data_IF_368794245565
#
_entry.id   IF_368794245565
#
_cell.length_a   1.000
_cell.length_b   1.000
_cell.length_c   1.000
_cell.angle_alpha   90.00
_cell.angle_beta   90.00
_cell.angle_gamma   90.00
#
_symmetry.space_group_name_H-M   'P 1'
#
loop_
_entity.id
_entity.type
_entity.pdbx_description
1 polymer ?
#
# COMPACT_ATOMS: atom_id res chain seq x y z
N UNK A 1 -86.26 98.94 46.68
CA UNK A 1 -85.08 99.37 46.04
C UNK A 1 -84.31 98.27 45.23
N UNK A 2 -84.32 98.84 43.98
CA UNK A 2 -83.87 97.76 42.77
C UNK A 2 -82.28 98.31 42.54
N UNK A 3 -81.33 97.87 42.02
CA UNK A 3 -80.52 97.94 41.76
C UNK A 3 -79.48 98.11 40.58
N UNK A 4 -78.33 99.37 40.46
CA UNK A 4 -77.99 99.65 39.37
C UNK A 4 -77.00 98.69 38.77
N UNK A 5 -77.35 98.02 37.73
CA UNK A 5 -76.56 96.88 36.71
C UNK A 5 -76.30 98.23 35.84
N UNK A 6 -75.37 98.17 35.79
CA UNK A 6 -74.41 98.82 34.67
C UNK A 6 -72.97 98.64 34.71
N UNK A 7 -72.87 97.83 34.07
CA UNK A 7 -71.44 97.17 33.59
C UNK A 7 -70.96 97.74 31.94
N UNK A 8 -70.27 98.18 31.88
CA UNK A 8 -69.72 98.29 29.57
C UNK A 8 -69.47 96.66 29.24
N UNK A 9 -70.77 96.47 28.69
CA UNK A 9 -70.11 95.40 27.62
C UNK A 9 -69.47 95.81 26.86
N UNK A 10 -68.10 95.49 26.72
CA UNK A 10 -67.21 95.38 25.74
C UNK A 10 -67.61 94.39 24.22
N UNK A 11 -67.91 94.58 23.71
CA UNK A 11 -68.41 94.03 22.13
C UNK A 11 -67.03 93.73 21.69
N UNK A 12 -66.69 92.67 21.43
CA UNK A 12 -65.92 91.85 21.04
C UNK A 12 -65.98 92.27 19.29
N UNK A 13 -65.18 92.69 18.71
CA UNK A 13 -65.29 93.08 17.09
C UNK A 13 -65.46 91.63 16.27
N UNK A 14 -66.42 91.19 15.58
CA UNK A 14 -67.11 90.14 15.13
C UNK A 14 -65.63 89.32 13.76
N UNK A 15 -65.35 90.37 13.39
CA UNK A 15 -63.94 89.97 12.72
C UNK A 15 -62.48 89.02 13.18
N UNK A 16 -62.58 89.25 14.72
CA UNK A 16 -61.41 88.66 15.38
C UNK A 16 -62.18 86.92 15.71
N UNK A 17 -63.02 86.99 15.93
CA UNK A 17 -63.61 85.57 16.63
C UNK A 17 -63.82 84.93 15.24
N UNK A 18 -64.18 85.24 13.72
CA UNK A 18 -63.72 84.21 12.88
C UNK A 18 -62.59 83.95 12.55
N UNK A 19 -61.41 84.88 12.13
CA UNK A 19 -60.33 84.56 12.37
C UNK A 19 -59.59 83.47 13.11
N UNK A 20 -59.82 83.72 14.28
CA UNK A 20 -59.54 82.71 15.99
C UNK A 20 -60.35 80.85 15.37
N UNK A 21 -61.14 80.87 14.62
CA UNK A 21 -61.82 79.70 14.36
C UNK A 21 -61.33 79.64 13.11
N UNK A 22 -61.09 79.99 12.37
CA UNK A 22 -60.20 79.77 10.81
C UNK A 22 -58.86 79.10 11.08
N UNK A 23 -58.50 79.72 11.97
CA UNK A 23 -56.46 79.50 12.17
C UNK A 23 -56.59 78.33 13.55
N UNK A 24 -57.52 77.95 13.87
CA UNK A 24 -57.99 76.86 14.91
C UNK A 24 -58.01 75.44 13.91
N UNK A 25 -59.04 75.92 12.86
CA UNK A 25 -59.17 74.52 11.57
C UNK A 25 -58.08 74.31 11.08
N UNK A 26 -57.01 75.44 10.73
CA UNK A 26 -55.64 75.13 9.81
C UNK A 26 -54.69 74.64 11.18
N UNK A 27 -54.80 74.79 12.34
CA UNK A 27 -53.71 74.21 13.16
C UNK A 27 -54.24 72.44 13.38
N UNK A 28 -55.46 72.75 13.47
CA UNK A 28 -55.75 70.98 13.16
C UNK A 28 -55.37 70.31 12.28
N UNK A 29 -55.90 71.00 11.00
CA UNK A 29 -55.19 70.44 9.19
C UNK A 29 -53.58 70.23 9.85
N UNK A 30 -53.02 71.17 10.00
CA UNK A 30 -51.17 70.73 10.66
C UNK A 30 -51.03 70.11 11.32
N UNK A 31 -51.44 69.63 12.64
CA UNK A 31 -51.35 68.61 13.57
C UNK A 31 -52.11 67.13 12.73
N UNK A 32 -52.86 67.05 11.77
CA UNK A 32 -53.15 65.94 11.42
C UNK A 32 -51.91 65.52 10.59
N UNK A 33 -51.44 66.33 9.48
CA UNK A 33 -50.49 66.61 9.15
C UNK A 33 -49.75 66.02 9.27
N UNK A 34 -48.99 66.28 10.50
CA UNK A 34 -47.44 66.23 11.03
C UNK A 34 -47.43 64.94 11.85
N UNK A 35 -48.79 64.62 12.27
CA UNK A 35 -48.92 63.20 12.99
C UNK A 35 -48.88 62.02 11.57
N UNK A 36 -49.12 62.65 10.17
CA UNK A 36 -49.37 61.79 9.55
C UNK A 36 -47.77 61.38 8.78
N UNK A 37 -47.08 62.36 8.71
CA UNK A 37 -45.81 62.49 8.09
C UNK A 37 -44.70 62.29 9.21
N UNK A 38 -44.90 62.20 10.29
CA UNK A 38 -44.48 61.30 11.84
C UNK A 38 -44.05 60.02 11.16
N UNK A 39 -45.94 59.66 11.36
CA UNK A 39 -45.61 57.76 11.05
C UNK A 39 -45.25 57.72 9.58
N UNK A 40 -45.50 58.27 8.50
CA UNK A 40 -44.79 57.90 7.47
C UNK A 40 -43.17 58.05 7.40
N UNK A 41 -42.48 58.74 8.03
CA UNK A 41 -41.04 58.72 8.98
C UNK A 41 -40.62 57.50 9.34
N UNK A 42 -41.58 57.17 10.38
CA UNK A 42 -41.31 55.88 11.36
C UNK A 42 -41.30 55.11 10.55
N UNK A 43 -42.31 54.64 9.14
CA UNK A 43 -42.47 53.91 8.60
C UNK A 43 -41.09 53.49 7.54
N UNK A 44 -40.66 54.60 7.12
CA UNK A 44 -39.73 54.87 6.32
C UNK A 44 -38.38 54.19 6.71
N UNK A 45 -38.52 54.69 8.18
CA UNK A 45 -36.91 54.39 8.96
C UNK A 45 -37.21 53.24 9.07
N UNK A 46 -37.86 52.21 9.47
CA UNK A 46 -38.05 50.56 9.97
C UNK A 46 -37.84 50.08 8.15
N UNK A 47 -38.36 50.64 7.20
CA UNK A 47 -38.12 49.84 5.60
C UNK A 47 -36.67 50.20 5.65
N UNK A 48 -35.83 51.05 5.57
CA UNK A 48 -34.78 51.30 5.33
C UNK A 48 -33.79 50.52 6.37
N UNK A 49 -34.23 50.10 7.51
CA UNK A 49 -33.60 49.76 8.57
C UNK A 49 -33.29 47.86 7.96
N UNK A 50 -35.07 47.68 7.29
CA UNK A 50 -34.84 46.22 7.07
C UNK A 50 -34.04 45.62 5.74
N UNK A 51 -34.31 47.10 4.72
CA UNK A 51 -33.11 46.72 3.59
C UNK A 51 -32.04 46.51 3.91
N UNK A 52 -31.19 47.47 5.17
CA UNK A 52 -30.03 47.76 5.14
C UNK A 52 -30.21 46.09 5.73
N UNK A 53 -30.33 45.56 6.63
CA UNK A 53 -29.97 44.38 7.36
C UNK A 53 -30.59 43.23 6.22
N UNK A 54 -31.02 43.60 4.99
CA UNK A 54 -31.25 42.35 3.88
C UNK A 54 -29.85 42.50 3.40
N UNK A 55 -29.77 43.71 2.73
CA UNK A 55 -28.62 44.07 1.98
C UNK A 55 -27.05 43.44 2.62
N UNK A 56 -27.09 43.60 4.17
CA UNK A 56 -25.71 42.92 4.85
C UNK A 56 -25.81 41.36 4.77
N UNK A 57 -27.03 40.56 4.72
CA UNK A 57 -27.19 39.79 4.80
C UNK A 57 -26.68 38.85 3.30
N UNK A 58 -27.07 39.61 2.27
CA UNK A 58 -26.87 39.03 0.59
C UNK A 58 -25.17 39.22 0.80
N UNK A 59 -24.43 40.38 1.47
CA UNK A 59 -23.15 40.60 1.45
C UNK A 59 -22.56 39.43 1.81
N UNK A 60 -23.16 39.03 3.00
CA UNK A 60 -21.86 38.04 3.90
C UNK A 60 -22.09 36.57 3.17
N UNK A 61 -23.41 36.48 2.36
CA UNK A 61 -23.71 35.20 1.42
C UNK A 61 -22.96 35.48 0.19
N UNK A 62 -22.64 36.50 -0.63
CA UNK A 62 -21.83 36.36 -1.27
C UNK A 62 -20.22 36.27 -1.44
N UNK A 63 -19.83 36.60 -0.04
CA UNK A 63 -18.46 36.29 0.77
C UNK A 63 -18.34 35.11 0.99
N UNK A 64 -19.22 34.36 1.40
CA UNK A 64 -19.23 33.01 1.37
C UNK A 64 -18.84 32.41 0.28
N UNK A 65 -19.37 32.75 -0.67
CA UNK A 65 -19.61 31.48 -1.90
C UNK A 65 -18.55 32.26 -2.36
N UNK A 66 -18.19 33.04 -2.32
CA UNK A 66 -16.71 33.81 -3.31
C UNK A 66 -15.61 32.96 -2.38
N UNK A 67 -15.82 33.11 -0.93
CA UNK A 67 -14.64 32.12 -0.29
C UNK A 67 -14.91 30.57 -0.40
N UNK A 68 -15.56 29.95 -0.76
CA UNK A 68 -16.11 28.38 -1.45
C UNK A 68 -15.80 28.45 -2.36
N UNK A 69 -15.73 29.28 -3.86
CA UNK A 69 -15.75 29.19 -4.70
C UNK A 69 -13.95 29.03 -5.61
N UNK A 70 -13.50 29.90 -4.66
CA UNK A 70 -11.63 30.02 -4.62
C UNK A 70 -11.11 29.05 -3.72
N UNK A 71 -11.52 27.81 -2.91
CA UNK A 71 -11.55 26.99 -2.74
C UNK A 71 -11.03 25.81 -3.22
N UNK A 72 -12.54 25.76 -4.12
CA UNK A 72 -12.71 24.69 -5.10
C UNK A 72 -12.07 24.70 -6.39
N UNK A 73 -12.01 25.88 -6.59
CA UNK A 73 -11.03 26.20 -7.74
C UNK A 73 -9.50 25.64 -7.11
N UNK A 74 -9.12 25.87 -5.99
CA UNK A 74 -7.63 25.27 -5.74
C UNK A 74 -7.73 23.95 -5.16
N UNK A 75 -8.71 23.18 -5.01
CA UNK A 75 -8.91 21.94 -5.17
C UNK A 75 -8.95 21.20 -6.06
N UNK A 76 -10.03 21.57 -7.22
CA UNK A 76 -9.41 21.40 -8.36
C UNK A 76 -8.43 21.80 -9.48
N UNK A 77 -7.55 22.66 -9.17
CA UNK A 77 -6.43 22.87 -9.67
C UNK A 77 -5.34 21.98 -9.13
N UNK A 78 -5.49 21.41 -7.78
CA UNK A 78 -4.79 20.14 -7.20
C UNK A 78 -4.67 18.80 -7.98
N UNK A 79 -5.96 18.56 -7.69
CA UNK A 79 -6.50 17.39 -8.74
C UNK A 79 -6.29 17.22 -9.81
N UNK A 80 -6.08 18.16 -11.14
CA UNK A 80 -5.61 18.32 -12.17
C UNK A 80 -4.21 18.04 -12.43
N UNK A 81 -3.79 18.65 -11.13
CA UNK A 81 -1.62 18.21 -11.20
C UNK A 81 -1.68 16.71 -10.93
N UNK A 82 -2.79 16.11 -9.70
CA UNK A 82 -2.52 14.81 -9.59
C UNK A 82 -2.65 14.19 -10.86
N UNK A 83 -3.76 13.98 -11.21
CA UNK A 83 -4.23 13.63 -12.67
C UNK A 83 -3.03 13.14 -13.62
N UNK A 84 -2.37 14.52 -14.03
CA UNK A 84 -0.95 14.88 -15.05
C UNK A 84 0.07 13.54 -14.34
N UNK A 85 0.23 13.87 -13.36
CA UNK A 85 1.16 12.93 -13.02
C UNK A 85 1.03 11.34 -12.71
N UNK A 86 -0.12 11.26 -12.31
CA UNK A 86 -0.59 9.50 -12.17
C UNK A 86 -1.06 9.20 -13.94
N UNK A 87 -0.89 10.26 -14.85
CA UNK A 87 -1.11 9.59 -16.08
C UNK A 87 0.75 9.53 -16.83
N UNK A 88 1.25 10.59 -16.48
CA UNK A 88 2.63 10.05 -16.45
C UNK A 88 3.17 9.00 -15.93
N UNK A 89 3.17 8.71 -14.81
CA UNK A 89 3.74 7.75 -14.13
C UNK A 89 2.94 5.95 -14.58
N UNK A 90 2.01 6.29 -15.54
CA UNK A 90 0.82 5.19 -16.01
C UNK A 90 1.90 5.21 -17.81
N UNK A 91 2.18 6.09 -18.33
CA UNK A 91 3.07 5.99 -19.40
C UNK A 91 4.44 4.83 -18.90
N UNK A 92 4.84 5.68 -18.01
CA UNK A 92 6.66 5.29 -17.68
C UNK A 92 6.36 3.76 -17.24
N UNK A 93 5.04 3.18 -16.38
CA UNK A 93 5.03 1.52 -15.93
C UNK A 93 4.50 1.04 -17.21
N UNK A 94 4.01 1.61 -18.15
CA UNK A 94 3.94 0.76 -19.42
C UNK A 94 4.81 0.17 -20.26
N UNK A 95 5.90 1.41 -20.35
CA UNK A 95 7.04 1.12 -21.09
C UNK A 95 7.87 0.33 -20.18
N UNK A 96 7.86 0.53 -19.44
CA UNK A 96 8.53 -0.84 -18.91
C UNK A 96 8.49 -1.86 -18.65
N UNK A 97 6.95 -2.58 -18.68
CA UNK A 97 6.34 -3.23 -18.94
C UNK A 97 6.53 -3.97 -20.35
N UNK A 98 6.51 -3.08 -21.25
CA UNK A 98 7.04 -3.82 -22.58
C UNK A 98 8.47 -4.18 -22.86
N UNK A 99 9.48 -3.47 -21.77
CA UNK A 99 10.61 -3.83 -22.14
C UNK A 99 10.96 -5.08 -21.30
N UNK A 100 10.15 -5.67 -20.15
CA UNK A 100 10.41 -7.24 -19.73
C UNK A 100 9.49 -7.78 -20.39
N UNK A 101 7.96 -7.75 -21.30
CA UNK A 101 8.05 -8.74 -21.87
C UNK A 101 9.02 -8.78 -23.11
N UNK A 102 9.63 -7.99 -23.69
CA UNK A 102 10.63 -8.36 -24.46
C UNK A 102 12.06 -9.11 -23.94
N UNK A 103 12.36 -8.94 -23.03
CA UNK A 103 13.35 -9.72 -22.29
C UNK A 103 13.01 -10.43 -21.59
N UNK A 104 12.21 -10.99 -21.22
CA UNK A 104 11.57 -12.35 -21.33
C UNK A 104 11.54 -13.39 -22.55
N UNK A 105 11.06 -12.55 -23.85
CA UNK A 105 11.10 -13.50 -24.84
C UNK A 105 12.43 -13.83 -25.29
N UNK A 106 13.13 -13.09 -25.69
CA UNK A 106 14.90 -13.38 -25.41
C UNK A 106 15.39 -14.25 -24.49
N UNK A 107 15.09 -13.98 -23.26
CA UNK A 107 15.36 -15.22 -22.34
C UNK A 107 14.68 -16.42 -22.58
N UNK A 108 13.95 -16.87 -23.00
CA UNK A 108 13.12 -17.67 -23.59
C UNK A 108 13.80 -18.71 -24.46
N UNK A 109 13.90 -17.77 -25.74
CA UNK A 109 14.92 -17.94 -27.00
C UNK A 109 15.85 -18.67 -26.42
N UNK A 110 17.33 -17.68 -25.42
CA UNK A 110 18.25 -18.43 -25.08
C UNK A 110 17.99 -19.77 -23.75
N UNK A 111 17.57 -20.25 -23.00
CA UNK A 111 16.73 -21.53 -22.84
C UNK A 111 16.75 -22.04 -23.62
N UNK A 112 15.86 -22.38 -24.70
CA UNK A 112 15.62 -23.15 -25.63
C UNK A 112 16.56 -23.31 -26.60
N UNK A 113 17.72 -22.64 -26.77
CA UNK A 113 18.46 -22.91 -27.66
C UNK A 113 19.71 -23.72 -26.68
N UNK A 114 19.83 -22.94 -25.56
CA UNK A 114 20.82 -23.94 -24.15
C UNK A 114 20.16 -25.45 -24.04
N UNK A 115 18.68 -25.38 -24.21
CA UNK A 115 18.41 -26.53 -23.95
C UNK A 115 18.87 -27.69 -24.97
N UNK A 116 18.51 -27.32 -26.12
CA UNK A 116 19.36 -27.82 -27.33
C UNK A 116 20.71 -28.43 -27.35
N UNK A 117 21.44 -27.52 -26.85
CA UNK A 117 22.76 -27.54 -27.21
C UNK A 117 22.93 -28.95 -26.11
N UNK A 118 22.73 -28.56 -24.52
CA UNK A 118 22.91 -29.83 -23.33
C UNK A 118 22.49 -31.49 -24.11
N UNK A 119 21.57 -30.97 -25.11
CA UNK A 119 20.83 -32.24 -25.65
C UNK A 119 21.76 -33.07 -26.54
N UNK A 120 22.29 -31.89 -27.20
CA UNK A 120 23.67 -32.23 -27.99
C UNK A 120 25.06 -32.48 -27.61
N UNK A 121 25.38 -32.38 -26.69
CA UNK A 121 26.51 -32.81 -26.00
C UNK A 121 26.09 -33.67 -25.05
N UNK A 122 24.56 -34.23 -24.04
CA UNK A 122 24.54 -35.24 -23.62
C UNK A 122 24.71 -36.63 -24.75
N UNK A 123 24.11 -36.54 -25.89
CA UNK A 123 24.32 -37.41 -26.78
C UNK A 123 26.04 -37.41 -27.25
N UNK A 124 26.72 -36.63 -27.45
CA UNK A 124 28.01 -36.81 -27.38
C UNK A 124 28.85 -37.44 -26.09
N UNK A 125 28.39 -37.13 -24.92
CA UNK A 125 28.80 -37.73 -24.16
C UNK A 125 28.85 -39.58 -23.74
N UNK A 126 27.32 -39.38 -24.13
CA UNK A 126 27.04 -41.37 -24.52
C UNK A 126 28.00 -42.06 -25.37
N UNK A 127 27.99 -41.28 -26.92
CA UNK A 127 28.79 -42.09 -27.73
C UNK A 127 30.78 -42.13 -27.05
N UNK A 128 30.75 -41.08 -26.21
CA UNK A 128 32.17 -41.02 -25.79
C UNK A 128 32.46 -42.53 -25.33
N UNK A 129 31.64 -42.36 -24.27
CA UNK A 129 30.98 -43.60 -22.98
C UNK A 129 31.01 -44.95 -23.56
N UNK A 130 30.53 -44.96 -24.72
CA UNK A 130 30.69 -46.22 -25.68
C UNK A 130 31.20 -46.41 -26.07
N UNK A 131 32.44 -45.87 -26.63
CA UNK A 131 33.68 -46.10 -27.11
C UNK A 131 34.26 -46.31 -26.24
N UNK A 132 34.46 -45.86 -25.11
CA UNK A 132 35.56 -45.96 -23.71
C UNK A 132 35.41 -47.42 -23.30
N UNK A 133 33.94 -47.92 -23.05
CA UNK A 133 33.84 -48.91 -22.56
C UNK A 133 33.84 -50.22 -23.76
N UNK A 134 34.10 -50.01 -25.05
CA UNK A 134 34.49 -51.08 -26.22
C UNK A 134 35.98 -50.89 -25.93
N UNK A 135 36.67 -49.87 -25.46
CA UNK A 135 38.48 -49.77 -25.45
C UNK A 135 38.77 -50.63 -24.13
N UNK A 136 37.75 -50.37 -22.96
CA UNK A 136 38.33 -51.22 -22.03
C UNK A 136 37.53 -52.77 -22.04
N UNK A 137 36.37 -52.95 -22.37
CA UNK A 137 36.38 -54.33 -22.97
C UNK A 137 37.06 -55.30 -23.71
N UNK A 138 38.05 -54.38 -25.05
CA UNK A 138 39.03 -54.93 -25.61
C UNK A 138 40.44 -55.07 -24.94
N UNK A 139 40.84 -54.22 -24.12
CA UNK A 139 41.71 -54.63 -23.10
C UNK A 139 42.02 -55.53 -21.99
N UNK A 140 40.79 -55.98 -21.35
CA UNK A 140 40.31 -56.55 -20.42
C UNK A 140 40.09 -58.18 -21.30
N UNK A 141 40.08 -58.46 -22.62
CA UNK A 141 39.73 -59.66 -23.05
C UNK A 141 40.89 -60.30 -23.24
N UNK A 142 42.03 -60.21 -22.99
CA UNK A 142 43.47 -61.58 -22.59
C UNK A 142 43.69 -61.51 -21.28
N UNK A 143 42.96 -60.70 -20.11
CA UNK A 143 42.82 -61.26 -18.72
C UNK A 143 41.72 -62.17 -18.31
N UNK A 144 40.63 -62.51 -19.08
CA UNK A 144 39.51 -63.49 -18.96
C UNK A 144 40.38 -64.36 -19.36
N UNK A 145 40.98 -64.93 -19.95
CA UNK A 145 40.78 -66.14 -20.76
C UNK A 145 42.10 -67.28 -18.98
N UNK A 146 42.65 -66.82 -18.42
CA UNK A 146 42.85 -67.39 -17.22
C UNK A 146 42.52 -66.91 -15.68
N UNK A 147 40.94 -66.81 -15.57
CA UNK A 147 40.71 -66.98 -14.07
C UNK A 147 39.05 -67.25 -14.46
N UNK A 148 38.93 -68.43 -14.40
CA UNK A 148 37.41 -69.49 -14.30
C UNK A 148 37.94 -70.03 -13.02
N UNK A 149 37.35 -69.62 -11.87
CA UNK A 149 36.52 -70.22 -10.57
C UNK A 149 35.97 -69.32 -9.83
N UNK A 150 34.59 -69.80 -9.16
CA UNK A 150 33.57 -69.58 -9.02
C UNK A 150 33.01 -68.77 -7.22
N UNK A 151 33.21 -67.75 -7.41
CA UNK A 151 32.93 -67.26 -5.72
C UNK A 151 31.93 -66.20 -6.17
N UNK A 152 30.76 -67.20 -5.23
CA UNK A 152 29.37 -66.63 -5.14
C UNK A 152 29.70 -65.59 -3.86
N UNK A 153 29.20 -64.02 -4.13
CA UNK A 153 29.08 -63.48 -3.32
C UNK A 153 27.70 -62.86 -3.34
N UNK A 154 27.01 -62.12 -2.10
CA UNK A 154 25.61 -61.48 -2.86
C UNK A 154 25.96 -60.54 -2.93
N UNK A 155 25.18 -59.52 -4.15
CA UNK A 155 25.04 -57.88 -3.66
C UNK A 155 25.35 -57.23 -2.50
N UNK A 156 26.08 -56.04 -2.08
CA UNK A 156 26.19 -55.53 -0.69
C UNK A 156 24.89 -54.77 -0.74
N UNK A 157 24.20 -54.31 0.22
CA UNK A 157 23.72 -53.33 0.59
C UNK A 157 23.93 -52.10 0.30
N UNK A 158 22.41 -51.11 0.17
CA UNK A 158 22.66 -49.58 -0.50
C UNK A 158 23.32 -49.13 0.42
N UNK A 159 23.86 -48.11 0.75
CA UNK A 159 24.46 -47.49 2.17
C UNK A 159 23.15 -46.90 1.91
N UNK A 160 22.15 -46.90 3.47
CA UNK A 160 20.96 -46.11 3.90
C UNK A 160 21.65 -44.58 4.88
N UNK A 161 21.59 -43.49 3.92
CA UNK A 161 22.04 -42.38 4.77
C UNK A 161 22.07 -42.52 6.49
N UNK A 162 23.26 -41.78 6.92
CA UNK A 162 23.52 -41.59 8.35
C UNK A 162 22.32 -41.12 8.79
N UNK A 163 21.82 -41.16 10.25
CA UNK A 163 20.71 -40.51 10.70
C UNK A 163 21.36 -38.96 11.40
N UNK A 164 21.18 -38.15 10.81
CA UNK A 164 21.90 -37.18 10.91
C UNK A 164 21.55 -36.99 12.46
N UNK A 165 22.10 -36.64 13.51
CA UNK A 165 21.68 -35.83 14.52
C UNK A 165 21.52 -34.25 14.30
N UNK A 166 20.41 -33.76 14.82
CA UNK A 166 20.16 -32.15 14.23
C UNK A 166 18.48 -32.61 13.95
N UNK A 167 18.05 -31.22 13.94
CA UNK A 167 16.89 -31.07 12.93
C UNK A 167 17.31 -30.08 11.81
N UNK A 168 16.67 -30.66 10.54
CA UNK A 168 16.73 -29.57 9.43
C UNK A 168 14.74 -28.95 9.16
N UNK A 169 15.23 -27.66 8.96
CA UNK A 169 13.93 -26.71 8.84
C UNK A 169 14.18 -26.50 7.14
N UNK A 170 12.82 -27.27 6.78
CA UNK A 170 12.47 -26.78 5.14
C UNK A 170 11.25 -26.77 4.70
N UNK A 171 10.65 -26.03 3.84
CA UNK A 171 9.85 -25.75 3.51
C UNK A 171 8.79 -26.96 2.38
N UNK A 172 7.73 -27.30 2.18
CA UNK A 172 7.06 -28.42 1.30
C UNK A 172 7.10 -27.90 -0.02
N UNK A 173 7.35 -26.94 -0.20
CA UNK A 173 7.97 -26.42 -1.58
C UNK A 173 8.29 -25.06 -1.08
N UNK A 174 8.73 -24.30 -3.13
CA UNK A 174 9.22 -22.63 -2.95
C UNK A 174 7.77 -22.38 -2.91
N UNK A 175 6.55 -22.70 -3.56
CA UNK A 175 5.33 -22.06 -3.47
C UNK A 175 4.80 -22.50 -1.94
N UNK A 176 4.93 -23.27 -1.08
CA UNK A 176 4.94 -23.07 0.04
C UNK A 176 5.29 -21.94 1.08
N UNK A 177 6.48 -21.75 1.06
CA UNK A 177 7.53 -20.32 1.28
C UNK A 177 6.98 -19.47 0.72
N UNK A 178 6.45 -19.00 -0.44
CA UNK A 178 5.91 -18.16 -1.23
C UNK A 178 4.46 -17.67 -0.69
N UNK A 179 3.69 -18.60 -0.46
CA UNK A 179 2.32 -18.60 0.24
C UNK A 179 2.44 -18.18 1.61
N UNK A 180 3.38 -18.54 2.36
CA UNK A 180 3.23 -18.11 3.95
C UNK A 180 4.28 -16.52 3.87
N UNK A 181 5.07 -16.38 2.99
CA UNK A 181 5.37 -14.76 2.76
C UNK A 181 4.21 -13.60 2.66
N UNK A 182 3.75 -13.97 1.15
CA UNK A 182 2.22 -13.37 0.66
C UNK A 182 1.35 -13.03 1.76
N UNK A 183 0.95 -14.41 2.95
CA UNK A 183 -0.05 -14.13 3.80
C UNK A 183 0.67 -13.64 5.00
N UNK A 184 1.72 -13.14 5.20
CA UNK A 184 2.29 -12.34 6.36
C UNK A 184 2.29 -13.11 7.30
N UNK A 185 2.39 -14.73 7.46
CA UNK A 185 2.69 -15.38 8.11
C UNK A 185 4.13 -15.90 8.45
N UNK A 186 4.98 -15.97 7.42
CA UNK A 186 6.78 -15.70 7.65
C UNK A 186 7.55 -14.40 6.84
N UNK A 187 7.86 -14.03 7.76
CA UNK A 187 8.89 -13.32 7.21
C UNK A 187 10.54 -13.93 6.83
N UNK A 188 10.65 -13.37 6.12
CA UNK A 188 12.01 -14.00 4.93
C UNK A 188 12.79 -12.94 5.33
N UNK A 189 14.37 -13.57 5.49
CA UNK A 189 15.71 -12.60 5.92
C UNK A 189 16.69 -12.88 5.06
N UNK A 190 17.62 -12.12 4.63
CA UNK A 190 19.14 -12.19 4.19
C UNK A 190 19.96 -11.56 5.57
N UNK A 191 21.10 -12.48 5.86
CA UNK A 191 22.14 -11.83 6.80
C UNK A 191 23.08 -11.34 5.84
N UNK A 192 23.77 -10.83 6.04
CA UNK A 192 25.27 -10.62 5.08
C UNK A 192 26.39 -10.19 6.38
N UNK A 193 27.05 -10.24 6.95
CA UNK A 193 27.98 -9.94 8.47
C UNK A 193 26.89 -9.30 9.50
N UNK A 194 27.19 -7.95 9.97
CA UNK A 194 26.04 -7.69 10.92
C UNK A 194 24.82 -6.60 9.71
N UNK A 195 24.73 -7.32 8.65
CA UNK A 195 23.39 -6.40 8.22
C UNK A 195 22.38 -7.52 8.25
N UNK A 196 21.42 -6.90 8.15
CA UNK A 196 19.78 -8.30 8.02
C UNK A 196 19.27 -7.20 6.64
N UNK A 197 18.67 -7.76 6.01
CA UNK A 197 17.54 -7.47 5.13
C UNK A 197 16.40 -8.08 5.15
N UNK A 198 15.28 -7.73 5.24
CA UNK A 198 14.22 -8.34 5.27
C UNK A 198 13.58 -8.27 3.96
N UNK A 199 12.97 -9.54 3.38
CA UNK A 199 12.41 -9.40 2.04
C UNK A 199 10.88 -9.06 1.93
N UNK A 200 10.18 -7.71 1.54
CA UNK A 200 9.25 -7.34 1.03
C UNK A 200 7.94 -7.47 -0.03
N UNK A 201 7.61 -7.79 -0.01
CA UNK A 201 6.68 -8.05 -1.35
C UNK A 201 5.80 -6.73 -1.83
N UNK A 202 6.60 -5.67 -2.41
CA UNK A 202 5.87 -4.65 -3.10
C UNK A 202 5.22 -4.89 -4.67
N UNK A 203 3.92 -4.82 -4.50
CA UNK A 203 3.30 -4.49 -6.08
C UNK A 203 3.55 -6.76 -6.43
N UNK A 204 3.61 -6.99 -5.80
CA UNK A 204 3.89 -8.60 -6.18
C UNK A 204 5.68 -9.53 -6.53
N UNK A 205 6.13 -7.89 -6.40
CA UNK A 205 7.17 -8.34 -6.75
C UNK A 205 8.54 -8.63 -5.08
N UNK A 206 9.62 -9.08 -5.00
CA UNK A 206 10.41 -9.38 -3.89
C UNK A 206 11.17 -7.93 -4.25
N UNK A 207 11.49 -7.75 -2.65
CA UNK A 207 12.49 -6.36 -2.66
C UNK A 207 12.85 -6.07 -1.61
N UNK A 208 14.37 -6.14 -1.17
CA UNK A 208 14.69 -5.95 0.24
C UNK A 208 14.48 -4.93 0.78
N UNK A 209 14.72 -4.63 1.97
CA UNK A 209 14.93 -3.14 3.21
C UNK A 209 15.46 -3.71 4.52
N UNK A 210 16.62 -2.57 4.39
CA UNK A 210 17.71 -3.22 5.82
C UNK A 210 16.77 -2.94 7.11
N UNK A 211 16.76 -3.68 7.80
CA UNK A 211 16.15 -4.26 9.00
C UNK A 211 17.59 -4.32 10.44
N UNK A 212 16.74 -4.38 11.09
CA UNK A 212 17.29 -4.29 13.03
C UNK A 212 17.49 -5.89 12.82
N UNK A 213 18.17 -6.79 13.44
CA UNK A 213 18.16 -8.58 13.27
C UNK A 213 17.18 -8.64 14.37
N UNK A 214 16.28 -10.02 13.92
CA UNK A 214 15.31 -10.21 14.37
C UNK A 214 15.65 -10.94 15.74
N UNK A 215 15.10 -10.94 16.86
CA UNK A 215 15.48 -11.60 18.14
C UNK A 215 15.37 -13.22 17.90
N UNK A 216 15.04 -14.26 16.71
CA UNK A 216 14.71 -15.61 16.52
C UNK A 216 14.74 -15.73 15.36
N UNK A 217 15.33 -16.11 14.40
CA UNK A 217 15.45 -16.69 12.94
C UNK A 217 15.79 -17.94 13.02
N UNK A 218 15.87 -18.63 11.95
CA UNK A 218 15.42 -20.30 11.85
C UNK A 218 16.22 -19.75 10.33
N UNK A 219 17.37 -20.72 10.43
CA UNK A 219 18.32 -21.11 9.20
C UNK A 219 17.66 -21.42 8.13
N UNK A 220 17.77 -21.44 6.92
CA UNK A 220 17.60 -21.66 5.52
C UNK A 220 19.07 -22.36 5.09
N UNK A 221 18.75 -23.76 4.91
CA UNK A 221 20.02 -23.95 3.70
C UNK A 221 19.62 -23.47 2.29
N UNK A 222 20.73 -23.18 1.76
CA UNK A 222 21.08 -22.25 0.48
C UNK A 222 20.55 -22.76 -0.29
N UNK A 223 20.73 -23.85 -0.50
CA UNK A 223 19.69 -24.79 -1.64
C UNK A 223 18.10 -24.94 -1.83
N UNK A 224 17.48 -24.37 -0.73
CA UNK A 224 15.86 -24.68 -0.39
C UNK A 224 15.25 -23.09 -0.86
N UNK A 225 16.42 -22.71 -0.65
CA UNK A 225 16.25 -20.50 -1.18
C UNK A 225 15.70 -20.83 -2.80
N UNK A 226 14.44 -20.10 -2.78
CA UNK A 226 13.74 -19.82 -4.29
C UNK A 226 15.00 -18.87 -5.07
N UNK A 227 15.16 -19.65 -5.98
CA UNK A 227 16.23 -18.43 -6.86
C UNK A 227 16.02 -17.33 -7.45
N UNK A 228 14.32 -16.70 -7.38
CA UNK A 228 14.02 -15.69 -7.20
C UNK A 228 14.22 -14.58 -6.76
N UNK A 229 14.42 -14.88 -5.50
CA UNK A 229 15.29 -13.95 -4.06
C UNK A 229 16.26 -14.20 -3.70
N UNK A 230 17.08 -15.02 -4.19
CA UNK A 230 18.64 -14.86 -4.15
C UNK A 230 19.00 -13.87 -4.96
N UNK A 231 18.44 -14.03 -6.76
CA UNK A 231 18.81 -12.97 -7.77
C UNK A 231 18.48 -11.96 -7.48
N UNK A 232 17.39 -10.85 -6.84
CA UNK A 232 17.11 -10.04 -6.28
C UNK A 232 18.15 -9.33 -5.38
N UNK A 233 18.14 -10.33 -4.29
CA UNK A 233 19.12 -9.80 -3.13
C UNK A 233 20.46 -9.67 -3.99
N UNK A 234 20.99 -10.46 -4.68
CA UNK A 234 22.46 -9.53 -5.56
C UNK A 234 22.34 -8.60 -6.03
N UNK A 235 21.55 -8.85 -7.25
CA UNK A 235 20.81 -7.38 -7.65
C UNK A 235 20.78 -5.95 -6.87
N UNK A 236 19.91 -6.03 -6.06
CA UNK A 236 19.60 -4.44 -5.00
C UNK A 236 20.91 -4.22 -3.96
N UNK A 237 22.00 -5.37 -3.54
CA UNK A 237 22.47 -5.19 -2.60
C UNK A 237 24.63 -5.74 -3.03
N UNK A 238 24.37 -5.05 -4.52
CA UNK A 238 25.59 -5.55 -5.47
C UNK A 238 26.76 -5.25 -4.60
N UNK A 239 27.22 -5.14 -3.16
CA UNK A 239 28.43 -4.82 -2.84
C UNK A 239 28.92 -5.95 -1.87
N UNK A 240 28.14 -7.08 -1.18
CA UNK A 240 28.95 -8.06 -0.36
C UNK A 240 29.89 -8.68 -0.85
N UNK A 241 31.45 -7.99 -0.52
CA UNK A 241 32.65 -8.78 -0.69
C UNK A 241 32.62 -9.69 0.30
N UNK A 242 33.27 -10.93 -0.63
CA UNK A 242 33.58 -12.30 0.35
C UNK A 242 32.53 -12.82 1.61
N UNK A 243 31.82 -12.25 1.81
CA UNK A 243 30.88 -12.19 2.91
C UNK A 243 29.63 -13.62 2.27
N UNK A 244 29.55 -14.43 2.89
CA UNK A 244 28.75 -15.86 3.12
C UNK A 244 27.33 -14.75 3.41
N UNK A 245 26.31 -15.32 2.17
CA UNK A 245 24.98 -14.57 2.64
C UNK A 245 24.29 -15.88 3.43
N UNK A 246 23.76 -15.67 4.79
CA UNK A 246 22.75 -16.66 5.26
C UNK A 246 21.60 -16.40 5.00
N UNK A 247 20.41 -17.41 4.98
CA UNK A 247 19.18 -17.41 4.64
C UNK A 247 18.26 -17.56 6.00
N UNK A 248 17.34 -16.96 6.54
CA UNK A 248 16.35 -17.64 7.87
C UNK A 248 15.36 -16.54 7.38
N UNK A 249 14.29 -17.23 8.03
CA UNK A 249 12.69 -17.30 8.37
C UNK A 249 12.32 -16.46 9.65
N UNK A 250 11.60 -16.17 10.54
CA UNK A 250 10.89 -15.62 11.41
C UNK A 250 9.24 -16.36 11.04
N UNK A 251 9.22 -17.50 12.24
CA UNK A 251 8.19 -18.65 12.30
C UNK A 251 7.01 -17.77 13.54
N UNK A 252 5.67 -18.01 12.90
CA UNK A 252 4.73 -17.44 14.37
C UNK A 252 4.85 -18.40 15.56
N UNK A 253 4.67 -17.88 16.42
CA UNK A 253 5.15 -18.37 17.76
C UNK A 253 3.83 -20.06 18.21
N UNK A 254 2.84 -20.25 17.16
CA UNK A 254 2.07 -21.39 17.23
C UNK A 254 3.49 -22.16 16.24
N UNK A 255 3.73 -21.79 15.45
CA UNK A 255 4.79 -23.10 14.28
C UNK A 255 5.66 -22.68 15.19
N UNK A 256 6.59 -22.08 15.98
CA UNK A 256 7.33 -22.50 16.98
C UNK A 256 7.16 -23.38 18.12
N UNK A 257 6.11 -23.14 18.35
CA UNK A 257 5.79 -24.31 19.78
C UNK A 257 5.46 -25.45 19.20
N UNK A 258 4.96 -25.90 17.91
CA UNK A 258 4.51 -26.89 17.25
C UNK A 258 5.87 -27.67 16.86
N UNK A 259 6.86 -26.89 16.68
CA UNK A 259 8.20 -27.62 16.32
C UNK A 259 9.07 -27.65 17.51
N UNK A 260 8.76 -27.14 18.73
CA UNK A 260 9.08 -27.31 20.21
C UNK A 260 8.53 -28.74 20.89
N UNK A 261 7.77 -29.02 20.10
CA UNK A 261 6.61 -30.06 20.53
C UNK A 261 7.17 -31.59 20.12
N UNK A 262 7.62 -31.42 18.40
CA UNK A 262 7.94 -32.51 18.11
C UNK A 262 9.41 -32.52 17.79
N UNK A 263 9.90 -31.71 18.65
CA UNK A 263 11.35 -32.13 18.69
C UNK A 263 12.03 -32.77 20.21
N UNK A 264 10.82 -32.32 21.18
CA UNK A 264 11.58 -32.67 22.13
C UNK A 264 11.28 -34.00 22.47
N UNK A 265 10.92 -35.17 21.60
CA UNK A 265 10.76 -36.84 22.05
C UNK A 265 11.55 -37.44 20.59
N UNK A 266 12.48 -36.37 19.84
CA UNK A 266 13.78 -37.27 18.98
C UNK A 266 14.53 -36.60 18.63
N UNK A 267 15.62 -36.80 18.30
CA UNK A 267 17.55 -36.67 18.06
C UNK A 267 17.49 -36.15 16.90
N UNK A 268 16.63 -35.98 15.52
CA UNK A 268 16.70 -35.45 14.41
C UNK A 268 15.72 -35.57 13.86
N UNK A 269 15.52 -35.27 12.34
CA UNK A 269 14.74 -35.36 11.00
C UNK A 269 14.67 -34.16 10.71
N UNK A 270 13.40 -34.39 9.81
CA UNK A 270 12.99 -33.25 8.57
C UNK A 270 11.87 -32.43 8.99
N UNK A 271 11.68 -31.29 9.78
CA UNK A 271 10.54 -30.49 9.73
C UNK A 271 10.44 -29.77 8.48
N UNK A 272 9.09 -30.62 8.56
CA UNK A 272 8.55 -29.70 7.27
C UNK A 272 7.54 -28.86 7.27
N UNK A 273 7.29 -27.77 6.91
CA UNK A 273 6.41 -26.45 6.55
C UNK A 273 5.46 -26.63 5.72
N UNK A 274 4.53 -26.92 6.01
CA UNK A 274 3.68 -26.89 4.95
C UNK A 274 2.59 -25.39 5.08
N UNK A 275 2.17 -25.25 3.64
CA UNK A 275 1.44 -24.08 3.01
C UNK A 275 0.63 -23.09 3.81
N UNK A 276 0.10 -24.10 4.67
CA UNK A 276 -0.92 -23.42 5.85
C UNK A 276 -0.10 -22.80 7.04
N UNK A 277 1.00 -23.39 7.62
CA UNK A 277 1.75 -23.17 8.60
C UNK A 277 1.72 -24.43 9.42
N UNK A 278 1.29 -25.47 8.86
CA UNK A 278 1.02 -26.89 10.01
C UNK A 278 2.94 -27.35 9.57
N UNK A 279 3.31 -27.70 10.55
CA UNK A 279 4.87 -28.53 10.64
C UNK A 279 4.51 -30.16 10.48
N UNK A 280 5.41 -30.79 9.91
CA UNK A 280 5.28 -32.27 9.69
C UNK A 280 6.73 -32.79 10.12
N UNK A 281 7.14 -33.71 10.72
CA UNK A 281 8.01 -34.32 11.18
C UNK A 281 8.61 -35.66 10.19
N UNK A 282 9.59 -35.20 9.49
CA UNK A 282 9.60 -36.71 8.51
C UNK A 282 11.43 -37.93 9.02
#
# INVERSE_FOLDING_TARGET
MSPPADRPTIVEPPNLKAEAASLQKEIAVLKDKLAKTQSQLTAATAAVEKAAAQAAGAAAIEQRTMYSLSKARKELATASQSLKEVRNQIKEREAMSARIVKDIKEKRRIRSELKAQIKNETRNFEKIQAVLDQITAKLNRPLQQKQQTPGNTPPAPVPRQPAKKGFTLRFASDTALETLISRKKVHFFALAGQKTWQLKLANGRPVYIAVKIPSKIYEMETTTVPANYTAVFSRQVAAFGRSTVTWGVTLPDQTAASINRLIKDRDGGDLIIMPDGEVILN
#
